data_IF_828764037655
#
_entry.id   IF_828764037655
#
_cell.length_a   1.000
_cell.length_b   1.000
_cell.length_c   1.000
_cell.angle_alpha   90.00
_cell.angle_beta   90.00
_cell.angle_gamma   90.00
#
_symmetry.space_group_name_H-M   'P 1'
#
loop_
_entity.id
_entity.type
_entity.pdbx_description
1 polymer ?
#
# COMPACT_ATOMS: atom_id res chain seq x y z
N UNK A 1 -4.21 -1.52 26.37
CA UNK A 1 -4.95 -1.40 25.21
C UNK A 1 -4.93 -0.44 23.93
N UNK A 2 -4.66 -0.93 23.09
CA UNK A 2 -4.26 0.09 21.81
C UNK A 2 -5.30 0.89 21.59
N UNK A 3 -5.11 2.52 21.92
CA UNK A 3 -6.39 3.80 21.48
C UNK A 3 -6.66 3.05 20.03
N UNK A 4 -8.14 2.88 19.94
CA UNK A 4 -9.14 2.33 18.38
C UNK A 4 -8.41 3.92 17.53
N UNK A 5 -8.16 5.15 18.15
CA UNK A 5 -8.07 6.29 17.51
C UNK A 5 -6.81 6.25 16.68
N UNK A 6 -5.41 5.06 17.11
CA UNK A 6 -4.29 5.20 16.15
C UNK A 6 -4.01 3.73 16.16
N UNK A 7 -5.24 3.04 15.53
CA UNK A 7 -5.49 2.00 14.63
C UNK A 7 -5.89 2.59 13.00
N UNK A 8 -5.20 2.05 11.92
CA UNK A 8 -5.36 2.22 10.68
C UNK A 8 -5.10 0.92 10.01
N UNK A 9 -6.39 0.71 9.24
CA UNK A 9 -6.21 -0.56 8.33
C UNK A 9 -6.36 -0.36 7.36
N UNK A 10 -5.17 -0.77 6.02
CA UNK A 10 -5.09 -0.89 4.96
C UNK A 10 -4.75 -1.80 3.88
N UNK A 11 -5.31 -2.32 2.69
CA UNK A 11 -4.88 -2.65 1.77
C UNK A 11 -4.08 -2.72 1.08
N UNK A 12 -2.94 -3.69 0.57
CA UNK A 12 -1.82 -3.00 -0.39
C UNK A 12 -2.49 -3.91 -1.90
N UNK A 13 -2.54 -3.38 -3.15
CA UNK A 13 -2.56 -3.46 -4.40
C UNK A 13 -1.31 -2.84 -5.16
N UNK A 14 -0.87 -4.13 -5.79
CA UNK A 14 0.11 -3.98 -6.34
C UNK A 14 -0.17 -5.07 -7.86
N UNK A 15 0.55 -4.58 -8.77
CA UNK A 15 0.89 -5.87 -9.68
C UNK A 15 1.79 -6.33 -9.61
N UNK A 16 2.07 -7.91 -10.17
CA UNK A 16 3.41 -8.41 -10.14
C UNK A 16 4.54 -7.66 -10.33
N UNK A 17 5.48 -7.75 -9.40
CA UNK A 17 7.16 -7.35 -10.06
C UNK A 17 6.45 -5.77 -9.96
N UNK A 18 5.78 -5.16 -9.15
CA UNK A 18 5.68 -3.55 -9.06
C UNK A 18 6.57 -3.37 -7.79
N UNK A 19 6.93 -4.25 -6.99
CA UNK A 19 8.02 -4.19 -5.63
C UNK A 19 6.99 -4.37 -4.54
N UNK A 20 5.98 -4.52 -4.22
CA UNK A 20 4.74 -4.74 -2.87
C UNK A 20 5.72 -5.66 -1.59
N UNK A 21 6.50 -6.70 -1.66
CA UNK A 21 6.77 -7.27 -1.22
C UNK A 21 8.13 -7.07 -0.70
N UNK A 22 9.27 -5.84 -1.42
CA UNK A 22 10.22 -5.23 -1.12
C UNK A 22 9.68 -4.12 -0.09
N UNK A 23 8.54 -2.94 -0.41
CA UNK A 23 8.22 -2.03 -0.14
C UNK A 23 7.71 -2.28 1.43
N UNK A 24 7.12 -3.49 1.49
CA UNK A 24 6.39 -3.78 3.18
C UNK A 24 7.43 -4.29 3.52
N UNK A 25 8.35 -5.08 3.15
CA UNK A 25 9.77 -5.85 4.06
C UNK A 25 10.48 -4.41 4.14
N UNK A 26 10.69 -3.08 3.85
CA UNK A 26 11.23 -2.01 4.16
C UNK A 26 10.47 -0.97 4.77
N UNK A 27 8.73 -0.97 5.16
CA UNK A 27 8.08 -0.19 6.00
C UNK A 27 7.71 -2.10 7.34
N UNK A 28 8.28 -2.66 7.40
CA UNK A 28 8.51 -3.16 8.48
C UNK A 28 9.94 -3.14 9.38
N UNK A 29 11.12 -2.97 8.80
CA UNK A 29 12.69 -2.82 9.10
C UNK A 29 12.34 -1.45 9.84
N UNK A 30 11.64 -0.63 9.13
CA UNK A 30 12.35 0.87 9.51
C UNK A 30 11.02 1.22 10.25
N UNK A 31 10.00 0.41 10.77
CA UNK A 31 9.18 0.87 11.78
C UNK A 31 9.47 0.12 13.34
N UNK A 32 10.84 -0.82 13.43
CA UNK A 32 10.93 -1.63 14.27
C UNK A 32 10.17 -2.55 14.72
N UNK A 33 9.21 -2.84 14.16
CA UNK A 33 7.95 -4.07 14.12
C UNK A 33 9.25 -5.53 14.32
N UNK A 34 10.56 -5.72 14.01
CA UNK A 34 11.06 -7.09 13.80
C UNK A 34 12.03 -7.53 15.01
N UNK A 35 12.15 -5.90 15.89
CA UNK A 35 13.17 -5.87 16.94
C UNK A 35 14.56 -6.48 16.13
N UNK A 36 15.66 -7.05 17.22
CA UNK A 36 16.62 -7.85 17.16
C UNK A 36 17.14 -9.15 15.72
N UNK A 37 15.58 -9.37 15.07
CA UNK A 37 15.46 -9.83 14.30
C UNK A 37 15.66 -9.62 12.99
N UNK A 38 15.81 -8.88 12.83
CA UNK A 38 16.31 -7.73 11.54
C UNK A 38 16.75 -8.64 10.35
N UNK A 39 17.96 -9.42 10.54
CA UNK A 39 18.86 -10.02 9.51
C UNK A 39 18.40 -11.38 9.04
N UNK A 40 17.26 -11.51 9.48
CA UNK A 40 16.73 -13.53 9.35
C UNK A 40 15.37 -13.19 8.05
N UNK A 41 14.73 -11.81 7.86
CA UNK A 41 13.92 -12.42 7.34
C UNK A 41 13.68 -11.39 6.18
N UNK A 42 14.13 -12.10 5.14
CA UNK A 42 13.65 -12.34 3.85
C UNK A 42 12.60 -12.14 3.21
N UNK A 43 11.56 -11.34 2.71
CA UNK A 43 10.00 -11.74 2.23
C UNK A 43 9.23 -12.45 3.25
N UNK A 44 9.12 -11.20 4.35
CA UNK A 44 7.97 -11.53 5.55
C UNK A 44 6.64 -11.87 4.73
N UNK A 45 5.94 -11.44 3.51
CA UNK A 45 4.78 -11.16 2.84
C UNK A 45 4.61 -12.75 2.27
N UNK A 46 5.87 -13.54 1.72
CA UNK A 46 6.15 -14.52 0.80
C UNK A 46 6.53 -15.25 1.21
N UNK A 47 5.90 -16.04 2.37
CA UNK A 47 6.82 -17.45 3.17
C UNK A 47 6.04 -18.51 2.26
N UNK A 48 4.81 -18.75 1.69
CA UNK A 48 4.31 -19.67 1.37
C UNK A 48 5.66 -20.54 -0.01
N UNK A 49 5.78 -21.26 -0.21
CA UNK A 49 6.72 -21.83 -1.00
C UNK A 49 5.41 -22.11 -2.49
N UNK A 50 4.62 -22.00 -2.54
CA UNK A 50 4.46 -21.86 -4.38
C UNK A 50 4.09 -20.09 -4.55
N UNK A 51 3.64 -19.60 -3.31
CA UNK A 51 4.18 -18.05 -3.61
C UNK A 51 5.79 -17.71 -3.73
N UNK A 52 6.24 -18.15 -3.15
CA UNK A 52 8.10 -17.69 -3.79
C UNK A 52 7.96 -18.09 -4.74
N UNK A 53 8.03 -19.62 -5.35
CA UNK A 53 7.85 -20.37 -6.61
C UNK A 53 7.31 -19.35 -7.88
N UNK A 54 6.50 -19.00 -7.36
CA UNK A 54 5.32 -18.17 -8.25
C UNK A 54 5.42 -16.53 -8.66
N UNK A 55 6.21 -16.20 -7.84
CA UNK A 55 6.15 -14.61 -7.13
C UNK A 55 4.72 -13.86 -7.36
N UNK A 56 4.36 -14.58 -6.48
CA UNK A 56 2.32 -14.40 -6.75
C UNK A 56 1.86 -14.46 -5.36
N UNK A 57 0.94 -13.50 -4.57
CA UNK A 57 0.46 -13.47 -3.37
C UNK A 57 -0.83 -14.49 -3.90
N UNK A 58 -1.33 -15.35 -3.20
CA UNK A 58 -2.46 -16.62 -3.02
C UNK A 58 -3.11 -15.66 -2.05
N UNK A 59 -2.69 -15.90 -0.77
CA UNK A 59 -3.62 -15.77 0.33
C UNK A 59 -3.31 -14.22 0.77
N UNK A 60 -4.56 -13.84 1.03
CA UNK A 60 -4.34 -12.28 1.69
C UNK A 60 -3.63 -12.17 3.26
N UNK A 61 -2.19 -11.81 3.43
CA UNK A 61 -1.87 -11.96 5.01
C UNK A 61 -2.23 -10.69 5.87
N UNK A 62 -2.13 -10.58 7.09
CA UNK A 62 -2.25 -9.53 7.54
C UNK A 62 -0.86 -9.60 8.38
N UNK A 63 -0.36 -8.44 8.02
CA UNK A 63 0.99 -8.04 9.01
C UNK A 63 0.64 -6.31 9.94
N UNK A 64 0.98 -6.62 11.23
CA UNK A 64 0.39 -5.50 12.07
C UNK A 64 2.17 -4.63 12.05
N UNK A 65 2.29 -3.44 11.86
CA UNK A 65 3.57 -2.65 12.14
C UNK A 65 3.07 -1.53 13.21
N UNK A 66 3.99 -1.45 13.62
CA UNK A 66 3.69 -0.21 15.16
C UNK A 66 4.46 0.88 14.55
N UNK A 67 4.62 2.39 14.43
CA UNK A 67 5.28 3.08 14.28
C UNK A 67 5.06 4.16 14.55
N UNK A 68 5.83 5.61 14.89
CA UNK A 68 6.20 6.64 16.11
C UNK A 68 5.81 8.06 15.26
N UNK A 69 5.14 8.43 15.23
CA UNK A 69 5.19 9.77 14.60
C UNK A 69 5.47 10.80 15.23
N UNK A 70 6.84 11.09 15.27
CA UNK A 70 7.45 11.99 15.82
C UNK A 70 6.85 13.39 15.46
N UNK A 71 6.00 13.76 15.04
CA UNK A 71 5.53 15.88 15.10
C UNK A 71 4.19 15.06 16.29
N UNK A 72 3.96 14.49 16.28
CA UNK A 72 2.73 14.36 17.74
C UNK A 72 2.75 13.59 18.24
N UNK A 73 3.89 12.58 18.50
CA UNK A 73 4.50 11.86 19.87
C UNK A 73 3.27 10.59 19.96
N UNK A 74 2.46 10.56 18.77
CA UNK A 74 1.94 9.16 19.38
C UNK A 74 2.19 7.90 18.04
N UNK A 75 1.69 6.92 18.78
CA UNK A 75 1.92 5.37 18.49
C UNK A 75 0.84 5.28 17.71
N UNK A 76 0.81 4.44 16.63
CA UNK A 76 0.17 3.69 15.25
C UNK A 76 0.32 2.62 15.15
N UNK A 77 -0.84 2.02 15.24
CA UNK A 77 -0.51 0.31 14.82
C UNK A 77 -0.84 0.44 13.46
N UNK A 78 -0.75 -0.10 12.57
CA UNK A 78 -0.65 -0.21 10.57
C UNK A 78 -1.44 -1.45 10.65
N UNK A 79 -2.39 -1.78 10.54
CA UNK A 79 -2.50 -2.98 10.04
C UNK A 79 -2.21 -3.25 7.88
N UNK A 80 -1.58 -3.91 7.72
CA UNK A 80 -1.69 -3.75 6.12
C UNK A 80 -2.10 -5.30 6.02
N UNK A 81 -3.06 -5.01 4.82
CA UNK A 81 -3.95 -6.94 4.55
C UNK A 81 -2.71 -6.64 2.60
N UNK A 82 -2.64 -7.53 2.71
CA UNK A 82 -1.93 -8.24 1.69
C UNK A 82 -3.40 -8.61 0.41
N UNK A 83 -3.18 -8.18 -0.69
CA UNK A 83 -4.59 -8.61 -1.40
C UNK A 83 -3.48 -9.44 -2.47
N UNK A 84 -4.45 -10.95 -3.03
CA UNK A 84 -4.33 -11.17 -4.14
C UNK A 84 -4.32 -10.32 -5.28
N UNK A 85 -3.15 -10.30 -6.50
CA UNK A 85 -3.52 -9.54 -7.43
C UNK A 85 -4.20 -10.06 -8.69
N UNK A 86 -4.79 -11.65 -8.05
CA UNK A 86 -5.20 -11.86 -9.65
C UNK A 86 -7.11 -12.13 -9.37
N UNK A 87 -7.30 -11.91 -10.31
CA UNK A 87 -8.84 -12.28 -10.76
C UNK A 87 -9.66 -13.43 -10.19
N UNK A 88 -8.67 -14.82 -10.12
CA UNK A 88 -9.56 -15.66 -9.97
C UNK A 88 -9.85 -16.43 -8.12
N UNK A 89 -9.17 -14.83 -7.22
CA UNK A 89 -9.27 -14.64 -6.11
C UNK A 89 -9.92 -13.38 -5.72
N UNK A 90 -11.61 -13.28 -6.64
CA UNK A 90 -12.59 -12.31 -6.05
C UNK A 90 -13.22 -12.51 -4.84
N UNK A 91 -13.50 -13.46 -4.60
CA UNK A 91 -14.19 -13.69 -2.97
C UNK A 91 -13.28 -13.15 -1.82
N UNK A 92 -11.99 -13.15 -1.96
CA UNK A 92 -10.51 -13.08 -0.88
C UNK A 92 -10.59 -11.56 -1.40
N UNK A 93 -10.35 -11.23 -2.21
CA UNK A 93 -10.31 -9.63 -2.83
C UNK A 93 -11.70 -8.69 -1.66
N UNK A 94 -13.10 -9.50 -1.85
CA UNK A 94 -14.02 -8.65 -1.08
C UNK A 94 -14.04 -8.69 0.40
N UNK A 95 -13.48 -9.80 0.53
CA UNK A 95 -13.04 -9.96 2.06
C UNK A 95 -12.21 -8.83 2.54
N UNK A 96 -11.35 -8.76 1.60
CA UNK A 96 -9.89 -7.68 2.53
C UNK A 96 -10.56 -6.40 2.16
N UNK A 97 -11.29 -6.38 1.15
CA UNK A 97 -12.22 -4.81 1.00
C UNK A 97 -13.13 -4.57 2.12
N UNK A 98 -13.50 -5.33 2.74
CA UNK A 98 -14.34 -5.18 4.07
C UNK A 98 -13.76 -5.11 5.11
N UNK A 99 -12.64 -5.10 5.25
CA UNK A 99 -11.78 -5.34 6.36
C UNK A 99 -10.96 -3.73 6.78
N UNK A 100 -10.72 -2.89 5.99
CA UNK A 100 -9.69 -1.99 5.51
C UNK A 100 -10.41 -1.07 5.27
N UNK A 101 -9.93 0.63 5.73
CA UNK A 101 -10.28 1.76 5.72
C UNK A 101 -9.77 2.38 4.51
N UNK A 102 -8.84 2.53 3.83
CA UNK A 102 -8.24 3.02 2.87
C UNK A 102 -7.50 1.34 1.82
N UNK A 103 -7.10 1.92 0.80
CA UNK A 103 -6.15 1.26 0.26
C UNK A 103 -4.54 1.51 -0.77
N UNK A 104 -3.54 1.68 -0.91
CA UNK A 104 -2.28 1.32 -1.28
C UNK A 104 -2.75 0.98 -2.50
N UNK A 105 -2.52 1.77 -3.45
CA UNK A 105 -2.32 1.46 -4.69
C UNK A 105 -0.79 1.51 -5.59
N UNK A 106 0.38 0.36 -5.53
CA UNK A 106 1.43 0.82 -5.92
C UNK A 106 1.82 0.22 -7.30
N UNK A 107 2.57 1.81 -8.23
CA UNK A 107 2.97 1.40 -9.42
C UNK A 107 4.00 1.74 -9.81
N UNK A 108 4.55 0.53 -10.73
CA UNK A 108 5.87 0.74 -11.37
C UNK A 108 5.84 2.23 -11.59
N UNK A 109 7.06 3.16 -12.03
CA UNK A 109 7.27 4.47 -12.67
C UNK A 109 7.58 4.12 -14.18
N UNK A 110 8.11 2.67 -14.46
CA UNK A 110 8.14 2.69 -15.67
C UNK A 110 6.79 1.78 -16.64
N UNK A 111 5.99 1.22 -15.66
CA UNK A 111 5.17 0.63 -16.39
C UNK A 111 3.53 0.98 -16.32
N UNK A 112 3.37 1.50 -15.19
CA UNK A 112 2.08 2.07 -14.71
C UNK A 112 1.03 1.37 -14.48
N UNK A 113 -0.26 1.51 -14.49
CA UNK A 113 -0.45 0.69 -13.58
C UNK A 113 -1.08 -0.61 -14.86
N UNK A 114 -1.47 -1.66 -14.38
CA UNK A 114 -1.62 -3.21 -14.68
C UNK A 114 -2.83 -3.15 -15.33
N UNK A 115 -3.39 -4.32 -16.17
CA UNK A 115 -5.24 -4.31 -16.18
C UNK A 115 -5.13 -5.58 -14.70
N UNK A 116 -4.66 -6.39 -14.19
CA UNK A 116 -5.03 -7.01 -13.12
C UNK A 116 -5.33 -5.94 -12.06
N UNK A 117 -4.82 -4.96 -12.14
CA UNK A 117 -4.66 -4.17 -10.52
C UNK A 117 -6.64 -3.12 -10.92
N UNK A 118 -6.40 -3.17 -12.13
CA UNK A 118 -8.36 -2.62 -12.32
C UNK A 118 -9.20 -2.95 -11.64
N UNK A 119 -9.02 -4.82 -11.70
CA UNK A 119 -10.61 -6.00 -10.98
C UNK A 119 -10.39 -5.02 -9.76
N UNK A 120 -9.36 -5.60 -8.95
CA UNK A 120 -9.51 -4.95 -6.95
C UNK A 120 -9.48 -3.73 -6.75
N UNK A 121 -8.78 -2.90 -7.88
CA UNK A 121 -9.11 -1.31 -7.64
C UNK A 121 -10.75 -0.92 -7.57
N UNK A 122 -11.14 -1.10 -8.61
CA UNK A 122 -13.09 -1.57 -8.74
C UNK A 122 -13.62 -2.23 -7.87
N UNK A 123 -13.13 -2.89 -6.56
CA UNK A 123 -13.94 -3.61 -6.07
C UNK A 123 -13.39 -2.67 -4.83
N UNK A 124 -12.47 -2.16 -4.67
CA UNK A 124 -12.41 -1.02 -3.20
C UNK A 124 -13.65 0.23 -3.61
N UNK A 125 -13.05 1.07 -4.99
CA UNK A 125 -14.13 2.07 -4.86
C UNK A 125 -15.27 1.65 -5.08
N UNK A 126 -16.11 0.39 -5.10
CA UNK A 126 -17.14 0.06 -5.24
C UNK A 126 -17.76 0.25 -3.75
N UNK A 127 -16.50 0.01 -2.82
CA UNK A 127 -16.98 0.21 -1.26
C UNK A 127 -16.79 1.20 -0.77
N UNK A 128 -16.01 2.40 -1.84
CA UNK A 128 -16.41 4.02 -1.24
C UNK A 128 -14.77 4.06 -0.31
N UNK A 129 -13.64 2.76 -0.63
CA UNK A 129 -12.14 3.29 -0.04
C UNK A 129 -11.56 4.46 -0.85
N UNK A 130 -10.79 5.31 -0.16
CA UNK A 130 -10.26 6.04 -0.74
C UNK A 130 -8.56 5.29 -0.56
N UNK A 131 -8.20 5.92 -2.14
CA UNK A 131 -6.94 5.24 -2.64
C UNK A 131 -5.95 6.20 -2.23
N UNK A 132 -4.60 5.63 -1.73
CA UNK A 132 -3.23 6.33 -1.80
C UNK A 132 -2.44 5.83 -3.08
N UNK A 133 -1.96 6.99 -3.66
CA UNK A 133 -1.17 5.81 -4.97
C UNK A 133 0.14 6.54 -5.11
N UNK A 134 0.85 5.20 -4.96
CA UNK A 134 2.35 5.06 -4.11
C UNK A 134 3.15 5.04 -5.97
N UNK A 135 4.34 5.40 -6.49
CA UNK A 135 4.69 5.66 -7.47
C UNK A 135 5.68 5.24 -7.27
N UNK A 136 6.60 3.55 -7.03
CA UNK A 136 7.04 2.75 -7.00
C UNK A 136 8.56 3.21 -8.40
N UNK A 137 10.03 2.60 -7.66
CA UNK A 137 11.06 2.58 -8.78
C UNK A 137 11.25 4.10 -9.07
N UNK A 138 11.05 5.08 -8.43
CA UNK A 138 11.36 6.29 -9.23
C UNK A 138 12.88 6.76 -9.68
N UNK A 139 13.75 5.90 -8.83
CA UNK A 139 15.01 5.96 -8.89
C UNK A 139 15.73 5.25 -10.22
N UNK A 140 14.56 4.56 -10.92
CA UNK A 140 15.50 4.28 -11.98
C UNK A 140 15.27 4.89 -13.36
N UNK A 141 16.68 5.13 -14.13
CA UNK A 141 16.47 6.09 -15.57
C UNK A 141 15.72 6.16 -16.50
N UNK A 142 14.70 4.95 -16.47
CA UNK A 142 13.54 5.37 -17.29
C UNK A 142 12.14 5.40 -16.52
N UNK A 143 12.17 5.71 -15.44
CA UNK A 143 11.11 6.26 -14.69
C UNK A 143 10.17 7.39 -15.65
N UNK A 144 8.99 7.51 -15.78
CA UNK A 144 8.01 8.21 -16.20
C UNK A 144 6.95 8.71 -14.89
N UNK A 145 6.95 9.40 -13.98
CA UNK A 145 6.17 9.39 -13.05
C UNK A 145 5.06 10.29 -13.29
N UNK A 146 5.01 11.26 -14.48
CA UNK A 146 3.86 12.07 -14.75
C UNK A 146 3.18 11.40 -15.42
N UNK A 147 3.83 10.34 -16.57
CA UNK A 147 2.76 9.78 -17.14
C UNK A 147 2.47 8.47 -16.63
N UNK A 148 2.88 7.90 -15.74
CA UNK A 148 1.95 7.32 -14.56
C UNK A 148 0.82 7.88 -13.89
N UNK A 149 0.97 9.05 -13.62
CA UNK A 149 0.31 9.60 -12.54
C UNK A 149 -1.78 9.90 -13.36
N UNK A 150 -0.74 10.12 -15.30
CA UNK A 150 -1.91 10.42 -15.80
C UNK A 150 -2.91 9.40 -16.32
N UNK A 151 -2.34 7.91 -16.19
CA UNK A 151 -2.66 6.62 -16.44
C UNK A 151 -3.54 5.92 -15.40
N UNK A 152 -2.92 6.98 -14.02
CA UNK A 152 -3.37 6.14 -12.79
C UNK A 152 -4.83 6.81 -13.06
N UNK A 153 -4.96 8.14 -13.20
CA UNK A 153 -6.08 8.73 -13.14
C UNK A 153 -6.95 8.39 -14.58
N UNK A 154 -6.67 8.15 -15.41
CA UNK A 154 -7.70 7.69 -16.62
C UNK A 154 -8.02 6.43 -16.23
N UNK A 155 -7.52 6.11 -15.64
CA UNK A 155 -7.95 4.28 -14.67
C UNK A 155 -8.94 4.87 -13.88
N UNK A 156 -9.01 5.70 -12.99
CA UNK A 156 -9.62 5.55 -11.84
C UNK A 156 -11.39 6.04 -12.15
N UNK A 157 -10.89 7.10 -13.56
CA UNK A 157 -12.18 7.48 -13.94
C UNK A 157 -13.05 6.57 -14.86
N UNK A 158 -12.20 5.69 -15.39
CA UNK A 158 -13.10 4.89 -15.86
C UNK A 158 -13.50 3.45 -15.13
N UNK A 159 -13.23 3.98 -13.93
CA UNK A 159 -13.96 2.78 -13.12
C UNK A 159 -15.20 3.17 -12.59
N UNK A 160 -15.19 4.53 -12.67
CA UNK A 160 -15.96 5.84 -12.38
C UNK A 160 -16.26 6.20 -10.41
N UNK A 161 -14.55 6.18 -10.48
CA UNK A 161 -14.15 6.78 -9.27
C UNK A 161 -14.95 8.20 -8.83
N UNK A 162 -15.26 7.86 -7.52
CA UNK A 162 -16.03 9.80 -7.05
C UNK A 162 -14.69 10.61 -7.51
N UNK A 163 -15.53 12.26 -6.99
CA UNK A 163 -14.50 13.39 -6.78
C UNK A 163 -13.36 12.92 -5.75
N UNK A 164 -13.62 12.65 -4.98
CA UNK A 164 -12.73 12.36 -3.87
C UNK A 164 -11.96 11.37 -3.71
N UNK A 165 -12.17 10.50 -4.60
CA UNK A 165 -11.23 9.19 -4.82
C UNK A 165 -10.50 9.43 -6.05
N UNK A 166 -10.95 10.84 -6.67
CA UNK A 166 -10.00 11.11 -8.04
C UNK A 166 -8.74 12.29 -7.03
N UNK A 167 -9.42 12.80 -6.38
CA UNK A 167 -8.34 13.53 -5.53
C UNK A 167 -7.65 12.64 -4.67
N UNK A 168 -6.80 11.58 -5.04
CA UNK A 168 -5.96 11.11 -4.64
C UNK A 168 -4.58 11.37 -3.90
N UNK A 169 -3.64 11.39 -2.92
CA UNK A 169 -2.40 12.11 -2.53
C UNK A 169 -1.76 10.79 -3.46
N UNK A 170 -0.53 11.37 -3.71
CA UNK A 170 0.97 10.36 -4.19
C UNK A 170 1.85 10.41 -3.27
N UNK A 171 2.39 9.14 -3.42
CA UNK A 171 3.72 9.39 -2.97
C UNK A 171 4.96 8.32 -3.43
N UNK A 172 6.04 9.48 -4.11
CA UNK A 172 7.33 8.82 -4.97
C UNK A 172 8.05 7.80 -4.02
N UNK A 173 8.21 6.65 -4.41
CA UNK A 173 8.98 5.87 -3.38
C UNK A 173 10.25 4.94 -4.20
N UNK A 174 11.13 4.42 -3.62
CA UNK A 174 12.07 3.28 -3.96
C UNK A 174 12.22 2.47 -2.68
N UNK A 175 11.55 1.57 -3.41
CA UNK A 175 11.18 0.00 -2.23
C UNK A 175 12.53 -0.31 -2.09
N UNK A 176 13.15 -0.46 -3.14
CA UNK A 176 14.12 -1.21 -2.88
C UNK A 176 15.50 -0.37 -1.43
N UNK A 177 15.30 1.33 -2.30
CA UNK A 177 16.43 2.02 -1.63
C UNK A 177 15.96 2.27 0.08
N UNK A 178 14.43 1.99 0.12
CA UNK A 178 13.34 2.11 1.36
C UNK A 178 13.44 3.45 1.49
N UNK A 179 13.37 4.38 0.50
CA UNK A 179 12.85 5.88 0.77
C UNK A 179 11.95 6.29 0.06
N UNK A 180 11.29 7.21 0.46
CA UNK A 180 9.85 7.89 0.23
C UNK A 180 9.76 9.05 0.25
N UNK A 181 8.84 10.14 -0.55
CA UNK A 181 8.92 11.76 -0.86
C UNK A 181 7.39 11.82 -1.39
N UNK A 182 7.31 13.09 -1.22
CA UNK A 182 6.35 14.31 -1.85
C UNK A 182 6.61 14.67 -3.84
N UNK A 183 7.84 14.26 -3.70
CA UNK A 183 8.10 14.19 -5.50
C UNK A 183 9.32 13.50 -5.79
N UNK A 184 9.34 13.28 -7.08
CA UNK A 184 10.26 11.85 -7.36
C UNK A 184 12.11 12.76 -7.10
N UNK A 185 12.36 14.37 -7.01
CA UNK A 185 13.51 15.31 -6.70
C UNK A 185 14.01 14.64 -5.08
N UNK A 186 12.58 15.13 -3.96
CA UNK A 186 12.26 14.78 -2.90
C UNK A 186 12.57 14.13 -2.57
N UNK A 187 13.17 13.02 -2.59
CA UNK A 187 12.87 12.03 -1.21
C UNK A 187 13.23 12.10 -0.18
N UNK A 188 12.92 11.35 1.04
CA UNK A 188 13.76 11.52 2.08
C UNK A 188 14.53 10.25 2.45
N UNK A 189 15.26 10.13 3.93
CA UNK A 189 16.30 9.06 3.98
C UNK A 189 15.30 7.68 4.44
N UNK A 190 14.34 7.68 4.37
CA UNK A 190 13.45 6.69 5.04
C UNK A 190 11.76 6.75 4.21
N UNK A 191 11.17 5.99 4.85
CA UNK A 191 10.16 5.66 4.42
C UNK A 191 9.05 6.71 5.02
N UNK A 192 9.47 7.51 5.99
CA UNK A 192 8.32 8.54 6.87
C UNK A 192 7.34 9.10 5.97
N UNK A 193 7.89 9.64 4.81
CA UNK A 193 6.96 10.13 4.78
C UNK A 193 5.84 9.20 3.85
N UNK A 194 5.51 8.16 3.82
CA UNK A 194 4.71 7.19 3.43
C UNK A 194 3.57 6.69 4.63
N UNK A 195 4.88 6.54 5.82
CA UNK A 195 3.74 6.67 6.92
C UNK A 195 3.10 7.64 7.80
N UNK A 196 3.53 8.77 7.26
CA UNK A 196 2.87 10.28 7.53
C UNK A 196 1.66 10.23 6.59
N UNK A 197 1.48 10.08 5.49
CA UNK A 197 0.39 9.86 4.40
C UNK A 197 -0.79 9.04 5.07
N UNK A 198 -0.08 7.83 5.36
CA UNK A 198 -1.45 6.81 5.85
C UNK A 198 -2.06 7.20 6.85
N UNK A 199 -1.17 7.98 8.22
CA UNK A 199 -1.55 8.44 9.29
C UNK A 199 -2.53 9.49 9.13
N UNK A 200 -2.10 10.15 7.64
CA UNK A 200 -3.05 11.52 7.73
C UNK A 200 -4.35 11.15 6.91
N UNK A 201 -4.35 10.65 6.19
CA UNK A 201 -5.31 10.44 5.29
C UNK A 201 -6.61 8.87 5.35
N UNK A 202 -6.01 8.35 6.01
CA UNK A 202 -6.70 7.08 6.65
C UNK A 202 -7.54 7.25 8.19
N UNK A 203 -8.63 7.29 7.65
CA UNK A 203 -9.40 7.73 8.94
C UNK A 203 -9.24 6.64 9.96
N UNK A 204 -9.27 7.09 10.94
CA UNK A 204 -9.55 5.74 12.64
C UNK A 204 -10.15 5.08 12.41
N UNK A 205 -10.25 3.79 12.87
CA UNK A 205 -11.64 2.47 12.91
C UNK A 205 -13.13 3.40 13.40
N UNK A 206 -14.12 3.57 13.07
CA UNK A 206 -14.80 4.02 13.37
C UNK A 206 -16.03 2.34 13.42
N UNK A 207 -16.60 2.39 14.55
CA UNK A 207 -17.56 1.36 15.09
C UNK A 207 -18.79 1.88 14.51
N UNK A 208 -19.00 2.23 12.91
CA UNK A 208 -20.34 2.99 12.63
C UNK A 208 -21.01 1.59 11.48
N UNK A 209 -19.97 0.41 11.70
CA UNK A 209 -20.65 -0.62 10.30
C UNK A 209 -20.56 -1.80 11.50
N UNK A 210 -20.80 -1.86 12.58
CA UNK A 210 -21.27 -2.50 13.19
C UNK A 210 -22.85 -3.05 13.83
N UNK A 211 -23.86 -2.44 12.77
CA UNK A 211 -24.98 -2.26 12.96
C UNK A 211 -25.90 -3.27 11.99
#
# INVERSE_FOLDING_TARGET
MSDIKTLRNIAIIAHVDHGKTTLVDKLLQQSGALGDRAGEIERVMDSNALESERGITILAKNTAITWLDKRTDTTYRINIVDTPGHADFGGEVERVMSMVDCVLLLVDSQEGPMPQTRFVTQKAFARGLKPIVIINKVDKPSARPDWVIDQVFDLFDNLGATDEQLDFPIVYASGLRGVAGPSPEELAEDMTPLFETIVDIVEPVSYTHLT
#
